data_IF_220874132923
#
_entry.id   IF_220874132923
#
_cell.length_a   1.000
_cell.length_b   1.000
_cell.length_c   1.000
_cell.angle_alpha   90.00
_cell.angle_beta   90.00
_cell.angle_gamma   90.00
#
_symmetry.space_group_name_H-M   'P 1'
#
loop_
_entity.id
_entity.type
_entity.pdbx_description
1 polymer ?
2 non-polymer ?
3 non-polymer ?
4 water ?
#
# COMPACT_ATOMS: atom_id res chain seq x y z
N UNK A 4 2.84 14.71 26.13
CA UNK A 4 2.66 13.87 24.91
C UNK A 4 3.84 14.07 23.94
N UNK A 5 4.32 12.99 23.33
CA UNK A 5 5.45 13.03 22.39
C UNK A 5 4.98 13.74 21.12
N UNK A 6 3.72 13.58 20.72
CA UNK A 6 3.21 14.21 19.47
C UNK A 6 3.00 15.73 19.68
N UNK A 7 2.65 16.19 20.88
CA UNK A 7 2.53 17.66 21.15
C UNK A 7 3.84 18.36 20.78
N UNK A 8 5.01 17.68 20.77
CA UNK A 8 6.33 18.36 20.51
C UNK A 8 6.55 18.58 19.00
N UNK A 9 5.66 18.06 18.12
CA UNK A 9 5.86 18.19 16.66
C UNK A 9 4.58 18.70 15.97
N UNK A 10 3.58 19.15 16.72
CA UNK A 10 2.24 19.54 16.14
C UNK A 10 1.86 20.97 16.47
N UNK A 11 1.09 21.60 15.57
CA UNK A 11 0.46 22.89 15.85
C UNK A 11 -0.79 22.75 16.71
N UNK A 12 -1.38 23.86 17.14
CA UNK A 12 -2.57 23.86 18.04
C UNK A 12 -3.86 23.51 17.27
N UNK A 13 -3.87 23.56 15.94
CA UNK A 13 -5.10 23.39 15.12
C UNK A 13 -5.52 21.91 14.98
N UNK A 14 -4.70 20.98 15.45
CA UNK A 14 -5.01 19.52 15.37
C UNK A 14 -5.13 18.95 16.79
N UNK A 15 -5.85 17.83 16.91
CA UNK A 15 -5.97 17.03 18.13
C UNK A 15 -5.12 15.77 17.97
N UNK A 16 -4.48 15.32 19.05
CA UNK A 16 -3.69 14.07 19.02
C UNK A 16 -4.02 13.21 20.24
N UNK A 17 -3.79 11.90 20.12
CA UNK A 17 -3.92 10.96 21.25
C UNK A 17 -2.92 9.85 21.01
N UNK A 18 -2.20 9.45 22.06
CA UNK A 18 -1.14 8.44 21.92
C UNK A 18 -1.18 7.53 23.14
N UNK A 19 -0.74 6.29 22.98
CA UNK A 19 -0.42 5.32 24.08
C UNK A 19 0.88 4.59 23.78
N UNK A 20 1.48 3.94 24.78
CA UNK A 20 2.80 3.28 24.69
C UNK A 20 2.60 1.79 24.82
N UNK A 21 1.34 1.32 24.82
CA UNK A 21 1.12 -0.14 24.91
C UNK A 21 -0.22 -0.48 24.25
N UNK A 22 -0.72 -1.69 24.50
CA UNK A 22 -2.04 -2.11 24.00
C UNK A 22 -2.96 -2.25 25.20
N UNK A 23 -3.77 -1.21 25.48
CA UNK A 23 -4.67 -1.22 26.62
C UNK A 23 -5.70 -2.33 26.55
N UNK A 24 -6.05 -2.90 27.71
CA UNK A 24 -7.01 -3.99 27.75
C UNK A 24 -8.43 -3.59 27.36
N UNK A 25 -9.12 -4.52 26.73
CA UNK A 25 -10.56 -4.44 26.52
C UNK A 25 -10.93 -3.62 25.30
N UNK A 26 -9.95 -3.23 24.48
CA UNK A 26 -10.25 -2.45 23.25
C UNK A 26 -10.77 -3.36 22.16
N UNK A 27 -11.75 -2.91 21.37
CA UNK A 27 -12.35 -3.71 20.28
C UNK A 27 -12.44 -2.86 19.01
N UNK A 28 -12.39 -3.45 17.82
CA UNK A 28 -12.69 -2.68 16.61
C UNK A 28 -14.17 -2.26 16.66
N UNK A 29 -14.57 -1.24 15.91
CA UNK A 29 -16.02 -1.01 15.64
C UNK A 29 -16.46 -2.08 14.63
N UNK A 30 -17.78 -2.39 14.58
CA UNK A 30 -18.31 -3.45 13.72
C UNK A 30 -17.87 -3.30 12.27
N UNK A 31 -17.78 -2.05 11.78
CA UNK A 31 -17.48 -1.78 10.34
C UNK A 31 -16.02 -2.13 10.06
N UNK A 32 -15.18 -2.06 11.10
CA UNK A 32 -13.72 -2.32 10.98
C UNK A 32 -13.40 -3.81 11.04
N UNK A 33 -14.30 -4.64 11.58
CA UNK A 33 -14.04 -6.08 11.83
C UNK A 33 -13.45 -6.81 10.63
N UNK A 34 -13.93 -6.61 9.38
CA UNK A 34 -13.38 -7.37 8.26
C UNK A 34 -11.92 -7.08 7.97
N UNK A 35 -11.44 -5.88 8.32
CA UNK A 35 -10.09 -5.46 7.97
C UNK A 35 -9.10 -6.29 8.79
N UNK A 36 -9.49 -6.79 9.97
CA UNK A 36 -8.51 -7.51 10.84
C UNK A 36 -9.01 -8.92 11.18
N UNK A 37 -10.03 -9.42 10.49
CA UNK A 37 -10.60 -10.76 10.73
C UNK A 37 -9.48 -11.81 10.60
N UNK A 38 -8.55 -11.62 9.69
CA UNK A 38 -7.48 -12.63 9.41
C UNK A 38 -6.15 -12.19 10.01
N UNK A 39 -6.11 -11.08 10.73
CA UNK A 39 -4.82 -10.50 11.21
C UNK A 39 -4.29 -11.24 12.44
N UNK A 40 -2.98 -11.47 12.48
CA UNK A 40 -2.31 -12.01 13.71
C UNK A 40 -2.45 -11.01 14.87
N UNK A 41 -2.25 -11.49 16.10
CA UNK A 41 -2.50 -10.75 17.35
C UNK A 41 -1.79 -9.40 17.30
N UNK A 42 -0.54 -9.37 16.89
CA UNK A 42 0.28 -8.11 16.94
C UNK A 42 -0.35 -7.04 16.02
N UNK A 43 -0.88 -7.47 14.89
CA UNK A 43 -1.46 -6.56 13.90
C UNK A 43 -2.82 -6.10 14.44
N UNK A 44 -3.63 -7.03 14.95
CA UNK A 44 -4.95 -6.67 15.50
C UNK A 44 -4.76 -5.61 16.60
N UNK A 45 -3.78 -5.83 17.47
CA UNK A 45 -3.55 -4.98 18.65
C UNK A 45 -3.27 -3.55 18.17
N UNK A 46 -2.29 -3.37 17.28
CA UNK A 46 -1.87 -2.00 16.86
C UNK A 46 -3.05 -1.35 16.12
N UNK A 47 -3.80 -2.12 15.34
CA UNK A 47 -4.90 -1.58 14.52
C UNK A 47 -5.98 -1.02 15.43
N UNK A 48 -6.37 -1.80 16.45
CA UNK A 48 -7.47 -1.42 17.38
C UNK A 48 -6.95 -0.29 18.28
N UNK A 49 -5.73 -0.42 18.80
CA UNK A 49 -5.22 0.58 19.75
C UNK A 49 -5.11 1.95 19.07
N UNK A 50 -4.58 1.99 17.86
CA UNK A 50 -4.35 3.30 17.19
C UNK A 50 -5.71 3.92 16.86
N UNK A 51 -6.76 3.13 16.65
CA UNK A 51 -8.08 3.67 16.30
C UNK A 51 -8.82 4.12 17.58
N UNK A 52 -8.58 3.46 18.70
CA UNK A 52 -8.98 4.01 20.02
C UNK A 52 -8.39 5.43 20.19
N UNK A 53 -7.11 5.61 19.89
CA UNK A 53 -6.41 6.92 19.95
C UNK A 53 -7.07 7.89 18.99
N UNK A 54 -7.37 7.47 17.76
CA UNK A 54 -8.02 8.33 16.75
C UNK A 54 -9.37 8.84 17.24
N UNK A 55 -10.16 7.96 17.85
CA UNK A 55 -11.54 8.30 18.29
C UNK A 55 -11.44 9.22 19.50
N UNK A 56 -10.44 9.07 20.36
CA UNK A 56 -10.20 10.05 21.47
C UNK A 56 -9.89 11.43 20.88
N UNK A 57 -8.96 11.49 19.92
CA UNK A 57 -8.61 12.77 19.24
C UNK A 57 -9.82 13.34 18.49
N UNK A 58 -10.61 12.50 17.84
CA UNK A 58 -11.80 12.95 17.10
C UNK A 58 -12.79 13.57 18.08
N UNK A 59 -12.82 13.03 19.31
CA UNK A 59 -13.77 13.49 20.35
C UNK A 59 -13.43 14.92 20.75
N UNK A 60 -12.14 15.21 20.90
CA UNK A 60 -11.63 16.58 21.17
C UNK A 60 -12.05 17.53 20.05
N UNK A 61 -12.24 17.06 18.80
CA UNK A 61 -12.67 17.90 17.64
C UNK A 61 -14.19 18.07 17.65
N UNK A 62 -14.90 17.34 18.51
CA UNK A 62 -16.38 17.30 18.54
C UNK A 62 -16.93 16.35 17.51
N UNK A 63 -16.20 15.27 17.21
CA UNK A 63 -16.66 14.22 16.26
C UNK A 63 -16.84 12.94 17.08
N UNK A 64 -17.99 12.30 16.94
CA UNK A 64 -18.36 11.08 17.69
C UNK A 64 -17.57 9.88 17.19
N UNK A 65 -17.70 8.72 17.86
CA UNK A 65 -16.93 7.53 17.50
C UNK A 65 -17.39 7.15 16.09
N UNK A 66 -16.44 6.96 15.16
CA UNK A 66 -16.75 6.52 13.78
C UNK A 66 -15.71 5.47 13.43
N UNK A 67 -16.02 4.55 12.49
CA UNK A 67 -15.02 3.61 12.02
C UNK A 67 -14.00 4.33 11.13
N UNK A 68 -12.76 3.86 11.14
CA UNK A 68 -11.65 4.37 10.31
C UNK A 68 -11.19 3.20 9.44
N UNK A 69 -11.66 3.18 8.20
CA UNK A 69 -11.34 2.06 7.28
C UNK A 69 -10.04 2.42 6.56
N UNK A 70 -9.63 1.59 5.61
CA UNK A 70 -8.41 1.77 4.79
C UNK A 70 -8.78 1.82 3.31
N UNK A 71 -8.15 2.71 2.56
CA UNK A 71 -8.43 2.92 1.12
C UNK A 71 -7.18 2.61 0.31
N UNK A 72 -7.01 3.41 -0.74
CA UNK A 72 -5.89 3.25 -1.70
C UNK A 72 -4.54 3.17 -0.95
N UNK A 73 -3.74 2.13 -1.26
CA UNK A 73 -2.37 1.88 -0.74
C UNK A 73 -2.37 1.91 0.79
N UNK A 74 -3.49 1.57 1.43
CA UNK A 74 -3.64 1.50 2.89
C UNK A 74 -4.01 2.83 3.56
N UNK A 75 -4.20 3.92 2.82
CA UNK A 75 -4.46 5.22 3.48
C UNK A 75 -5.70 5.14 4.38
N UNK A 76 -5.72 5.83 5.54
CA UNK A 76 -6.90 5.81 6.40
C UNK A 76 -8.04 6.55 5.72
N UNK A 77 -9.28 6.15 6.05
CA UNK A 77 -10.53 6.73 5.51
C UNK A 77 -11.22 7.50 6.61
N UNK A 78 -11.15 8.81 6.55
CA UNK A 78 -11.61 9.72 7.62
C UNK A 78 -13.06 10.05 7.33
N UNK A 79 -13.83 10.39 8.37
CA UNK A 79 -15.18 10.94 8.15
C UNK A 79 -15.15 12.28 7.41
N UNK A 80 -16.26 12.64 6.77
CA UNK A 80 -16.38 13.89 6.01
C UNK A 80 -15.94 15.02 6.97
N UNK A 81 -15.19 15.99 6.47
CA UNK A 81 -14.76 17.18 7.24
C UNK A 81 -13.50 16.94 8.08
N UNK A 82 -12.88 15.76 8.02
CA UNK A 82 -11.69 15.39 8.83
C UNK A 82 -10.56 14.89 7.95
N UNK A 83 -9.33 15.23 8.33
CA UNK A 83 -8.07 14.67 7.77
C UNK A 83 -7.25 14.22 8.97
N UNK A 84 -6.24 13.38 8.74
CA UNK A 84 -5.43 12.90 9.88
C UNK A 84 -4.37 11.92 9.45
N UNK A 85 -3.64 11.39 10.43
CA UNK A 85 -2.61 10.37 10.16
C UNK A 85 -2.52 9.45 11.40
N UNK A 86 -2.06 8.24 11.17
CA UNK A 86 -1.88 7.18 12.19
C UNK A 86 -0.45 6.66 12.11
N UNK A 87 0.11 6.21 13.24
CA UNK A 87 1.42 5.51 13.27
C UNK A 87 1.45 4.55 14.48
N UNK A 88 2.16 3.44 14.32
CA UNK A 88 2.40 2.43 15.38
C UNK A 88 3.78 1.84 15.18
N UNK A 89 4.55 1.80 16.25
CA UNK A 89 5.80 1.03 16.28
C UNK A 89 5.91 0.38 17.67
N UNK A 90 7.00 -0.31 17.91
CA UNK A 90 7.32 -0.85 19.26
C UNK A 90 7.18 0.26 20.31
N UNK A 91 6.26 0.11 21.26
CA UNK A 91 6.10 1.06 22.37
C UNK A 91 5.37 2.35 22.01
N UNK A 92 4.63 2.39 20.89
CA UNK A 92 3.91 3.62 20.52
C UNK A 92 2.76 3.35 19.54
N UNK A 93 1.63 3.98 19.81
CA UNK A 93 0.47 4.13 18.89
C UNK A 93 0.04 5.58 19.00
N UNK A 94 -0.17 6.26 17.87
CA UNK A 94 -0.54 7.67 17.87
C UNK A 94 -1.44 8.02 16.70
N UNK A 95 -2.34 8.95 16.94
CA UNK A 95 -3.32 9.45 15.95
C UNK A 95 -3.32 10.97 16.02
N UNK A 96 -3.41 11.63 14.86
CA UNK A 96 -3.58 13.10 14.79
C UNK A 96 -4.72 13.38 13.83
N UNK A 97 -5.67 14.23 14.22
CA UNK A 97 -6.80 14.60 13.34
C UNK A 97 -6.97 16.12 13.34
N UNK A 98 -7.46 16.64 12.23
CA UNK A 98 -7.83 18.05 12.11
C UNK A 98 -9.06 18.18 11.28
N UNK A 99 -9.74 19.32 11.40
CA UNK A 99 -10.89 19.70 10.54
C UNK A 99 -10.36 20.07 9.16
N UNK A 100 -10.95 19.52 8.10
CA UNK A 100 -10.49 19.73 6.70
C UNK A 100 -10.75 21.19 6.27
N UNK A 101 -11.60 21.93 6.98
CA UNK A 101 -11.74 23.40 6.75
C UNK A 101 -10.45 24.13 7.15
N UNK A 102 -9.72 23.64 8.16
CA UNK A 102 -8.49 24.30 8.70
C UNK A 102 -7.24 23.57 8.19
N UNK A 103 -7.31 22.27 7.89
CA UNK A 103 -6.11 21.43 7.60
C UNK A 103 -6.32 20.66 6.29
N UNK A 104 -5.32 20.68 5.41
CA UNK A 104 -5.35 20.05 4.07
C UNK A 104 -4.94 18.57 4.17
N UNK A 105 -3.92 18.29 4.95
CA UNK A 105 -3.31 16.96 5.07
C UNK A 105 -2.49 16.89 6.36
N UNK A 106 -2.43 15.69 6.92
CA UNK A 106 -1.54 15.35 8.06
C UNK A 106 -0.70 14.12 7.70
N UNK A 107 0.58 14.09 8.05
CA UNK A 107 1.39 12.86 8.01
C UNK A 107 2.24 12.77 9.25
N UNK A 108 2.19 11.65 9.97
CA UNK A 108 3.00 11.42 11.20
C UNK A 108 3.76 10.11 11.07
N UNK A 109 4.88 10.04 11.79
CA UNK A 109 5.60 8.77 11.91
C UNK A 109 6.30 8.68 13.27
N UNK A 110 6.42 7.46 13.77
CA UNK A 110 7.16 7.19 15.02
C UNK A 110 8.00 5.96 14.80
N UNK A 111 9.26 5.99 15.24
CA UNK A 111 10.18 4.85 15.14
C UNK A 111 10.99 4.81 16.44
N UNK A 112 11.43 3.62 16.89
CA UNK A 112 12.48 3.55 17.89
C UNK A 112 13.71 4.37 17.47
N UNK A 113 14.22 5.20 18.38
CA UNK A 113 15.43 6.01 18.14
C UNK A 113 16.66 5.11 18.23
N UNK A 114 16.97 4.41 17.14
CA UNK A 114 18.08 3.44 17.02
C UNK A 114 18.67 3.57 15.62
N UNK A 115 19.92 3.16 15.46
CA UNK A 115 20.60 3.09 14.14
C UNK A 115 19.72 2.25 13.23
N UNK A 116 19.74 2.55 11.94
CA UNK A 116 18.99 1.79 10.91
C UNK A 116 19.73 0.46 10.68
N UNK A 117 19.02 -0.63 10.31
CA UNK A 117 19.70 -1.83 9.83
C UNK A 117 20.70 -1.48 8.71
N UNK A 118 21.81 -2.23 8.63
CA UNK A 118 22.86 -2.12 7.58
C UNK A 118 22.18 -2.14 6.21
N UNK A 119 22.57 -1.24 5.31
CA UNK A 119 22.06 -1.18 3.93
C UNK A 119 20.90 -0.21 3.74
N UNK A 120 20.08 0.03 4.77
CA UNK A 120 18.82 0.83 4.63
C UNK A 120 19.16 2.31 4.33
N UNK A 121 20.08 2.93 5.05
CA UNK A 121 20.38 4.37 4.83
C UNK A 121 20.66 4.60 3.35
N UNK A 122 21.46 3.74 2.71
CA UNK A 122 21.92 3.95 1.32
C UNK A 122 20.72 3.83 0.38
N UNK A 123 19.78 2.95 0.70
CA UNK A 123 18.51 2.67 -0.02
C UNK A 123 17.51 3.85 0.09
N UNK A 124 17.53 4.63 1.16
CA UNK A 124 16.47 5.66 1.41
C UNK A 124 17.01 7.07 1.12
N UNK A 125 18.26 7.23 0.67
CA UNK A 125 18.89 8.58 0.60
C UNK A 125 19.38 8.92 -0.80
N UNK A 126 19.39 10.22 -1.13
CA UNK A 126 20.22 10.85 -2.18
C UNK A 126 21.64 11.02 -1.66
N UNK A 127 22.68 10.92 -2.53
CA UNK A 127 24.05 11.25 -2.14
C UNK A 127 24.16 12.56 -1.32
N UNK A 128 23.46 13.60 -1.76
CA UNK A 128 23.52 14.93 -1.09
C UNK A 128 23.01 14.83 0.36
N UNK A 129 22.01 13.98 0.63
CA UNK A 129 21.43 13.76 1.99
C UNK A 129 22.45 13.08 2.91
N UNK A 130 23.16 12.08 2.40
CA UNK A 130 24.18 11.35 3.19
C UNK A 130 25.25 12.35 3.66
N UNK A 131 25.69 13.23 2.76
CA UNK A 131 26.69 14.27 3.03
C UNK A 131 26.15 15.19 4.13
N UNK A 132 24.96 15.77 3.92
CA UNK A 132 24.37 16.79 4.81
C UNK A 132 24.13 16.20 6.20
N UNK A 133 23.74 14.92 6.30
CA UNK A 133 23.51 14.23 7.60
C UNK A 133 24.82 14.21 8.40
N UNK A 134 25.95 13.98 7.72
CA UNK A 134 27.29 13.81 8.35
C UNK A 134 27.69 15.09 9.07
N UNK A 135 27.12 16.24 8.69
CA UNK A 135 27.44 17.55 9.30
C UNK A 135 26.35 18.06 10.22
N UNK A 136 25.33 17.25 10.53
CA UNK A 136 24.31 17.61 11.55
C UNK A 136 24.88 17.29 12.93
N UNK A 137 24.54 18.10 13.95
CA UNK A 137 25.11 17.95 15.30
C UNK A 137 24.33 16.98 16.19
N UNK A 138 25.00 16.45 17.22
CA UNK A 138 24.36 15.70 18.31
C UNK A 138 24.66 14.22 18.20
N UNK A 139 24.56 13.51 19.33
CA UNK A 139 24.50 12.02 19.38
C UNK A 139 23.03 11.64 19.13
N UNK A 140 22.58 11.83 17.89
CA UNK A 140 21.22 11.47 17.39
C UNK A 140 21.39 10.49 16.26
N UNK A 141 20.48 9.52 16.10
CA UNK A 141 20.47 8.56 14.98
C UNK A 141 19.84 9.26 13.76
N UNK A 142 20.65 10.05 13.05
CA UNK A 142 20.11 10.93 11.97
C UNK A 142 19.57 10.08 10.84
N UNK A 143 20.18 8.92 10.60
CA UNK A 143 19.67 7.89 9.66
C UNK A 143 18.19 7.57 9.99
N UNK A 144 17.89 7.25 11.24
CA UNK A 144 16.52 6.87 11.67
C UNK A 144 15.60 8.10 11.57
N UNK A 145 16.10 9.27 11.94
CA UNK A 145 15.27 10.50 11.93
C UNK A 145 14.88 10.79 10.47
N UNK A 146 15.83 10.67 9.54
CA UNK A 146 15.61 10.88 8.09
C UNK A 146 14.53 9.90 7.59
N UNK A 147 14.62 8.63 7.97
CA UNK A 147 13.61 7.58 7.63
C UNK A 147 12.23 8.02 8.10
N UNK A 148 12.08 8.45 9.36
CA UNK A 148 10.80 8.94 9.91
C UNK A 148 10.28 10.15 9.12
N UNK A 149 11.15 11.06 8.70
CA UNK A 149 10.75 12.27 7.96
C UNK A 149 10.25 11.86 6.58
N UNK A 150 10.94 10.94 5.90
CA UNK A 150 10.50 10.43 4.56
C UNK A 150 9.10 9.82 4.70
N UNK A 151 8.88 9.04 5.74
CA UNK A 151 7.59 8.35 5.99
C UNK A 151 6.48 9.37 6.22
N UNK A 152 6.72 10.38 7.07
CA UNK A 152 5.70 11.40 7.33
C UNK A 152 5.40 12.11 5.99
N UNK A 153 6.43 12.43 5.21
CA UNK A 153 6.27 13.13 3.90
C UNK A 153 5.31 12.33 3.00
N UNK A 154 5.54 11.04 2.82
CA UNK A 154 4.67 10.17 1.99
C UNK A 154 3.24 10.21 2.55
N UNK A 155 3.06 10.12 3.87
CA UNK A 155 1.70 10.05 4.43
C UNK A 155 0.97 11.37 4.18
N UNK A 156 1.64 12.52 4.20
CA UNK A 156 0.98 13.82 3.98
C UNK A 156 0.72 14.00 2.48
N UNK A 157 1.66 13.55 1.66
CA UNK A 157 1.62 13.67 0.18
C UNK A 157 0.51 12.78 -0.40
N UNK A 158 0.43 11.52 -0.01
CA UNK A 158 -0.34 10.52 -0.79
C UNK A 158 -1.84 10.87 -0.84
N UNK A 159 -2.52 11.28 0.23
CA UNK A 159 -3.95 11.60 0.15
C UNK A 159 -4.26 12.78 -0.76
N UNK A 160 -3.26 13.61 -1.06
CA UNK A 160 -3.49 14.82 -1.89
C UNK A 160 -3.11 14.54 -3.34
N UNK A 161 -2.39 13.46 -3.67
CA UNK A 161 -1.90 13.21 -5.04
C UNK A 161 -2.35 11.85 -5.55
N UNK A 162 -2.41 10.83 -4.69
CA UNK A 162 -2.57 9.42 -5.09
C UNK A 162 -1.50 9.03 -6.12
N UNK A 163 -0.27 9.51 -5.93
CA UNK A 163 0.88 9.14 -6.75
C UNK A 163 1.97 8.63 -5.82
N UNK A 164 2.77 7.67 -6.28
CA UNK A 164 3.98 7.16 -5.59
C UNK A 164 4.95 8.31 -5.33
N UNK A 165 5.49 8.39 -4.12
CA UNK A 165 6.67 9.23 -3.81
C UNK A 165 7.78 8.30 -3.30
N UNK A 166 8.82 8.07 -4.08
CA UNK A 166 9.96 7.22 -3.71
C UNK A 166 10.91 7.95 -2.77
N UNK A 167 11.76 7.20 -2.08
CA UNK A 167 12.77 7.75 -1.16
C UNK A 167 13.65 8.77 -1.90
N UNK A 168 13.98 8.52 -3.17
CA UNK A 168 14.84 9.40 -4.01
C UNK A 168 14.04 10.59 -4.58
N UNK A 169 12.74 10.69 -4.31
CA UNK A 169 11.86 11.72 -4.92
C UNK A 169 11.66 12.93 -3.99
N UNK A 170 12.28 12.91 -2.81
CA UNK A 170 12.21 14.05 -1.86
C UNK A 170 13.60 14.24 -1.28
N UNK A 171 14.02 15.49 -1.22
CA UNK A 171 15.29 15.91 -0.57
C UNK A 171 14.93 16.54 0.78
N UNK A 172 15.27 15.89 1.88
CA UNK A 172 14.92 16.38 3.23
C UNK A 172 16.16 17.04 3.84
N UNK A 173 15.98 18.26 4.32
CA UNK A 173 17.01 19.01 5.09
C UNK A 173 16.46 19.24 6.49
N UNK A 174 17.34 19.24 7.48
CA UNK A 174 16.97 19.41 8.91
C UNK A 174 17.55 20.69 9.51
N UNK A 175 16.79 21.28 10.42
CA UNK A 175 17.26 22.34 11.36
C UNK A 175 17.05 21.83 12.78
N UNK A 176 17.98 22.14 13.67
CA UNK A 176 17.89 21.73 15.11
C UNK A 176 17.55 22.98 15.94
N UNK A 177 16.54 22.91 16.84
CA UNK A 177 16.20 24.04 17.73
C UNK A 177 17.23 24.05 18.86
N UNK A 178 17.11 24.96 19.81
CA UNK A 178 18.12 25.17 20.86
C UNK A 178 18.27 23.96 21.77
N UNK A 179 17.25 23.11 21.86
CA UNK A 179 17.20 21.94 22.76
C UNK A 179 18.19 20.88 22.30
N UNK A 180 18.57 20.86 21.01
CA UNK A 180 19.44 19.83 20.40
C UNK A 180 18.73 18.51 20.11
N UNK A 181 17.45 18.38 20.45
CA UNK A 181 16.70 17.09 20.41
C UNK A 181 15.39 17.21 19.61
N UNK A 182 15.16 18.34 18.96
CA UNK A 182 13.94 18.58 18.16
C UNK A 182 14.22 19.69 17.17
N UNK A 183 13.35 19.84 16.18
CA UNK A 183 13.50 20.96 15.26
C UNK A 183 12.55 20.81 14.11
N UNK A 184 12.97 21.34 12.99
CA UNK A 184 12.18 21.37 11.73
C UNK A 184 12.83 20.53 10.64
N UNK A 185 12.04 20.24 9.61
CA UNK A 185 12.59 19.67 8.36
C UNK A 185 11.79 20.27 7.21
N UNK A 186 12.44 20.23 6.08
CA UNK A 186 11.78 20.59 4.79
C UNK A 186 12.03 19.46 3.81
N UNK A 187 10.96 18.97 3.20
CA UNK A 187 10.98 17.93 2.15
C UNK A 187 10.74 18.64 0.83
N UNK A 188 11.79 18.72 0.03
CA UNK A 188 11.74 19.35 -1.31
C UNK A 188 11.37 18.22 -2.28
N UNK A 189 10.22 18.35 -2.93
CA UNK A 189 9.72 17.29 -3.85
C UNK A 189 10.40 17.49 -5.20
N UNK A 190 10.95 16.41 -5.71
CA UNK A 190 11.80 16.46 -6.92
C UNK A 190 11.00 15.98 -8.14
N UNK A 191 9.74 15.55 -7.94
CA UNK A 191 8.87 15.03 -9.03
C UNK A 191 7.71 16.01 -9.22
N UNK A 192 6.84 15.72 -10.19
CA UNK A 192 5.72 16.62 -10.52
C UNK A 192 4.92 16.87 -9.25
N UNK A 193 4.73 18.15 -8.85
CA UNK A 193 4.06 18.48 -7.59
C UNK A 193 2.55 18.73 -7.66
N UNK A 194 1.92 18.59 -8.83
CA UNK A 194 0.45 18.82 -9.00
C UNK A 194 -0.32 17.97 -7.98
N UNK A 195 -1.26 18.60 -7.29
CA UNK A 195 -2.11 17.96 -6.27
C UNK A 195 -3.52 17.82 -6.87
N UNK A 196 -4.28 16.86 -6.37
CA UNK A 196 -5.69 16.69 -6.78
C UNK A 196 -6.54 17.80 -6.14
N UNK A 197 -6.09 18.36 -5.00
CA UNK A 197 -6.81 19.41 -4.24
C UNK A 197 -5.75 20.32 -3.61
N UNK A 198 -5.98 21.63 -3.66
CA UNK A 198 -5.09 22.63 -3.07
C UNK A 198 -3.85 22.86 -3.91
N UNK A 199 -2.95 23.74 -3.43
CA UNK A 199 -1.77 24.13 -4.19
C UNK A 199 -0.80 22.98 -4.39
N UNK A 200 0.12 23.10 -5.36
CA UNK A 200 1.08 22.07 -5.68
C UNK A 200 1.96 21.81 -4.46
N UNK A 201 2.46 20.59 -4.34
CA UNK A 201 3.30 20.18 -3.18
C UNK A 201 4.76 20.25 -3.62
N UNK A 202 5.31 21.46 -3.77
CA UNK A 202 6.73 21.61 -4.20
C UNK A 202 7.63 21.34 -2.96
N UNK A 203 7.13 21.64 -1.77
CA UNK A 203 7.90 21.46 -0.52
C UNK A 203 6.92 21.22 0.63
N UNK A 204 7.26 20.31 1.53
CA UNK A 204 6.45 20.06 2.74
C UNK A 204 7.34 20.36 3.94
N UNK A 205 6.87 21.21 4.82
CA UNK A 205 7.62 21.53 6.06
C UNK A 205 7.05 20.66 7.18
N UNK A 206 7.92 20.15 8.04
CA UNK A 206 7.45 19.42 9.22
C UNK A 206 8.32 19.69 10.43
N UNK A 207 8.04 18.94 11.48
CA UNK A 207 8.72 19.01 12.79
C UNK A 207 9.16 17.62 13.16
N UNK A 208 10.29 17.53 13.87
CA UNK A 208 10.78 16.23 14.37
C UNK A 208 11.14 16.39 15.84
N UNK A 209 11.12 15.29 16.59
CA UNK A 209 11.45 15.31 18.04
C UNK A 209 12.01 13.95 18.43
N UNK A 210 13.09 13.91 19.21
CA UNK A 210 13.61 12.62 19.74
C UNK A 210 13.49 12.72 21.26
N UNK A 211 12.64 11.90 21.85
CA UNK A 211 12.27 11.96 23.28
C UNK A 211 11.73 10.57 23.66
N UNK A 212 12.16 10.04 24.82
CA UNK A 212 11.61 8.79 25.41
C UNK A 212 11.87 7.59 24.49
N UNK A 213 12.99 7.62 23.77
CA UNK A 213 13.51 6.48 23.01
C UNK A 213 12.82 6.36 21.65
N UNK A 214 12.08 7.40 21.24
CA UNK A 214 11.34 7.43 19.95
C UNK A 214 11.73 8.68 19.18
N UNK A 215 11.83 8.52 17.87
CA UNK A 215 11.87 9.65 16.92
C UNK A 215 10.45 9.82 16.38
N UNK A 216 9.88 11.01 16.51
CA UNK A 216 8.52 11.32 16.01
C UNK A 216 8.65 12.45 14.98
N UNK A 217 7.90 12.36 13.88
CA UNK A 217 7.84 13.41 12.84
C UNK A 217 6.38 13.70 12.53
N UNK A 218 6.07 14.94 12.24
CA UNK A 218 4.72 15.33 11.80
C UNK A 218 4.83 16.43 10.75
N UNK A 219 3.96 16.32 9.76
CA UNK A 219 3.67 17.39 8.78
C UNK A 219 2.18 17.73 8.91
N UNK A 220 1.85 19.00 9.11
CA UNK A 220 0.44 19.48 9.08
C UNK A 220 0.37 20.55 8.00
N UNK A 221 -0.22 20.22 6.84
CA UNK A 221 -0.41 21.20 5.73
C UNK A 221 -1.71 21.92 6.04
N UNK A 222 -1.65 23.26 6.17
CA UNK A 222 -2.84 24.08 6.51
C UNK A 222 -3.61 24.49 5.25
N UNK A 223 -4.93 24.59 5.36
CA UNK A 223 -5.78 25.30 4.36
C UNK A 223 -5.39 26.77 4.46
N UNK A 224 -5.04 27.41 3.34
CA UNK A 224 -4.64 28.84 3.32
C UNK A 224 -5.75 29.70 3.96
N UNK B 4 -13.29 -15.67 -22.09
CA UNK B 4 -12.71 -14.56 -21.29
C UNK B 4 -11.19 -14.57 -21.33
N UNK B 5 -10.58 -13.41 -21.18
CA UNK B 5 -9.09 -13.28 -21.14
C UNK B 5 -8.56 -13.98 -19.89
N UNK B 6 -9.25 -13.92 -18.75
CA UNK B 6 -8.70 -14.56 -17.52
C UNK B 6 -8.81 -16.09 -17.65
N UNK B 7 -9.78 -16.61 -18.38
CA UNK B 7 -9.91 -18.10 -18.51
C UNK B 7 -8.62 -18.66 -19.13
N UNK B 8 -7.88 -17.86 -19.90
CA UNK B 8 -6.68 -18.38 -20.61
C UNK B 8 -5.53 -18.61 -19.64
N UNK B 9 -5.60 -18.08 -18.41
CA UNK B 9 -4.47 -18.21 -17.44
C UNK B 9 -4.93 -18.89 -16.14
N UNK B 10 -6.09 -19.55 -16.12
CA UNK B 10 -6.63 -20.12 -14.85
C UNK B 10 -6.87 -21.62 -14.96
N UNK B 11 -6.78 -22.29 -13.80
CA UNK B 11 -7.22 -23.67 -13.66
C UNK B 11 -8.72 -23.69 -13.39
N UNK B 12 -9.26 -24.86 -13.10
CA UNK B 12 -10.66 -25.01 -12.65
C UNK B 12 -10.75 -24.66 -11.16
N UNK B 13 -12.00 -24.65 -10.62
CA UNK B 13 -12.30 -24.46 -9.18
C UNK B 13 -11.97 -23.03 -8.73
N UNK B 14 -11.81 -22.12 -9.68
CA UNK B 14 -11.82 -20.67 -9.41
C UNK B 14 -12.87 -20.11 -10.34
N UNK B 15 -13.51 -19.01 -9.96
CA UNK B 15 -14.44 -18.26 -10.80
C UNK B 15 -13.83 -16.91 -11.18
N UNK B 16 -14.04 -16.49 -12.42
CA UNK B 16 -13.48 -15.19 -12.87
C UNK B 16 -14.59 -14.36 -13.50
N UNK B 17 -14.49 -13.03 -13.40
CA UNK B 17 -15.38 -12.17 -14.14
C UNK B 17 -14.60 -10.94 -14.61
N UNK B 18 -14.90 -10.43 -15.79
CA UNK B 18 -14.20 -9.26 -16.32
C UNK B 18 -15.13 -8.42 -17.18
N UNK B 19 -14.83 -7.12 -17.25
CA UNK B 19 -15.45 -6.19 -18.23
C UNK B 19 -14.32 -5.30 -18.79
N UNK B 20 -14.61 -4.55 -19.85
CA UNK B 20 -13.57 -3.84 -20.62
C UNK B 20 -13.79 -2.33 -20.56
N UNK B 21 -14.69 -1.85 -19.72
CA UNK B 21 -14.87 -0.39 -19.45
C UNK B 21 -15.60 -0.23 -18.11
N UNK B 22 -16.03 0.98 -17.82
CA UNK B 22 -16.86 1.32 -16.63
C UNK B 22 -18.29 1.54 -17.09
N UNK B 23 -19.17 0.54 -16.90
CA UNK B 23 -20.51 0.62 -17.44
C UNK B 23 -21.33 1.55 -16.56
N UNK B 24 -22.40 2.17 -17.12
CA UNK B 24 -23.39 2.88 -16.30
C UNK B 24 -24.22 1.90 -15.45
N UNK B 25 -24.87 2.40 -14.40
CA UNK B 25 -25.86 1.63 -13.62
C UNK B 25 -25.24 0.84 -12.48
N UNK B 26 -23.97 1.13 -12.13
CA UNK B 26 -23.25 0.47 -11.00
C UNK B 26 -23.13 1.41 -9.80
N UNK B 27 -23.19 0.82 -8.62
CA UNK B 27 -23.01 1.49 -7.32
C UNK B 27 -22.07 0.65 -6.49
N UNK B 28 -21.32 1.28 -5.56
CA UNK B 28 -20.63 0.52 -4.53
C UNK B 28 -21.68 -0.08 -3.58
N UNK B 29 -21.30 -1.08 -2.80
CA UNK B 29 -22.11 -1.43 -1.61
C UNK B 29 -21.86 -0.34 -0.57
N UNK B 30 -22.87 -0.06 0.30
CA UNK B 30 -22.76 1.05 1.24
C UNK B 30 -21.55 0.94 2.20
N UNK B 31 -21.11 -0.26 2.54
CA UNK B 31 -19.92 -0.45 3.41
C UNK B 31 -18.64 0.01 2.67
N UNK B 32 -18.64 0.03 1.33
CA UNK B 32 -17.47 0.39 0.48
C UNK B 32 -17.40 1.90 0.27
N UNK B 33 -18.50 2.63 0.44
CA UNK B 33 -18.56 4.09 0.11
C UNK B 33 -17.42 4.90 0.74
N UNK B 34 -17.05 4.69 2.02
CA UNK B 34 -15.99 5.48 2.64
C UNK B 34 -14.66 5.39 1.89
N UNK B 35 -14.43 4.26 1.22
CA UNK B 35 -13.11 4.00 0.57
C UNK B 35 -12.95 4.94 -0.62
N UNK B 36 -14.05 5.40 -1.20
CA UNK B 36 -13.98 6.20 -2.45
C UNK B 36 -14.65 7.56 -2.25
N UNK B 37 -14.97 7.93 -1.02
CA UNK B 37 -15.76 9.14 -0.72
C UNK B 37 -14.99 10.40 -1.21
N UNK B 38 -13.65 10.38 -1.27
CA UNK B 38 -12.84 11.54 -1.71
C UNK B 38 -12.14 11.29 -3.03
N UNK B 39 -12.50 10.21 -3.72
CA UNK B 39 -11.75 9.74 -4.90
C UNK B 39 -12.22 10.54 -6.13
N UNK B 40 -11.31 10.78 -7.05
CA UNK B 40 -11.63 11.34 -8.39
C UNK B 40 -12.40 10.28 -9.19
N UNK B 41 -13.11 10.71 -10.24
CA UNK B 41 -14.06 9.83 -10.95
C UNK B 41 -13.36 8.57 -11.44
N UNK B 42 -12.19 8.69 -12.05
CA UNK B 42 -11.53 7.50 -12.69
C UNK B 42 -11.28 6.41 -11.63
N UNK B 43 -10.85 6.79 -10.43
CA UNK B 43 -10.61 5.85 -9.33
C UNK B 43 -11.95 5.29 -8.81
N UNK B 44 -12.97 6.14 -8.58
CA UNK B 44 -14.30 5.67 -8.13
C UNK B 44 -14.78 4.60 -9.12
N UNK B 45 -14.73 4.92 -10.42
CA UNK B 45 -15.28 4.03 -11.47
C UNK B 45 -14.56 2.69 -11.45
N UNK B 46 -13.22 2.66 -11.42
CA UNK B 46 -12.50 1.36 -11.51
C UNK B 46 -12.83 0.54 -10.26
N UNK B 47 -12.86 1.18 -9.09
CA UNK B 47 -13.13 0.51 -7.81
C UNK B 47 -14.50 -0.17 -7.86
N UNK B 48 -15.51 0.58 -8.33
CA UNK B 48 -16.91 0.10 -8.37
C UNK B 48 -17.02 -0.99 -9.42
N UNK B 49 -16.46 -0.79 -10.63
CA UNK B 49 -16.59 -1.80 -11.68
C UNK B 49 -15.88 -3.09 -11.24
N UNK B 50 -14.67 -3.02 -10.68
CA UNK B 50 -13.93 -4.28 -10.37
C UNK B 50 -14.71 -5.06 -9.28
N UNK B 51 -15.45 -4.36 -8.42
CA UNK B 51 -16.20 -5.06 -7.34
C UNK B 51 -17.50 -5.65 -7.89
N UNK B 52 -18.15 -5.01 -8.84
CA UNK B 52 -19.20 -5.68 -9.67
C UNK B 52 -18.67 -7.01 -10.25
N UNK B 53 -17.48 -7.02 -10.83
CA UNK B 53 -16.84 -8.23 -11.35
C UNK B 53 -16.66 -9.24 -10.19
N UNK B 54 -16.12 -8.78 -9.07
CA UNK B 54 -15.86 -9.65 -7.92
C UNK B 54 -17.17 -10.29 -7.45
N UNK B 55 -18.24 -9.48 -7.35
CA UNK B 55 -19.55 -10.03 -6.91
C UNK B 55 -20.10 -11.01 -7.96
N UNK B 56 -19.81 -10.86 -9.24
CA UNK B 56 -20.28 -11.85 -10.23
C UNK B 56 -19.54 -13.16 -10.01
N UNK B 57 -18.22 -13.07 -9.85
CA UNK B 57 -17.38 -14.26 -9.62
C UNK B 57 -17.77 -14.96 -8.30
N UNK B 58 -17.98 -14.22 -7.21
CA UNK B 58 -18.51 -14.79 -5.94
C UNK B 58 -19.85 -15.48 -6.21
N UNK B 59 -20.77 -14.86 -6.99
CA UNK B 59 -22.08 -15.46 -7.25
C UNK B 59 -21.91 -16.79 -7.94
N UNK B 60 -20.98 -16.86 -8.89
CA UNK B 60 -20.69 -18.14 -9.59
C UNK B 60 -20.29 -19.19 -8.56
N UNK B 61 -19.44 -18.82 -7.60
CA UNK B 61 -18.90 -19.72 -6.56
C UNK B 61 -19.98 -20.10 -5.53
N UNK B 62 -21.09 -19.36 -5.43
CA UNK B 62 -22.15 -19.65 -4.44
C UNK B 62 -22.14 -18.71 -3.25
N UNK B 63 -21.45 -17.58 -3.33
CA UNK B 63 -21.35 -16.55 -2.25
C UNK B 63 -22.12 -15.29 -2.68
N UNK B 64 -23.04 -14.84 -1.81
CA UNK B 64 -23.95 -13.72 -2.12
C UNK B 64 -23.18 -12.42 -2.18
N UNK B 65 -23.80 -11.32 -2.62
CA UNK B 65 -23.06 -10.06 -2.76
C UNK B 65 -22.66 -9.52 -1.39
N UNK B 66 -21.36 -9.37 -1.20
CA UNK B 66 -20.75 -8.84 0.05
C UNK B 66 -19.82 -7.70 -0.35
N UNK B 67 -19.57 -6.76 0.58
CA UNK B 67 -18.63 -5.68 0.32
C UNK B 67 -17.22 -6.28 0.34
N UNK B 68 -16.35 -5.70 -0.46
CA UNK B 68 -14.91 -6.08 -0.58
C UNK B 68 -14.12 -4.87 -0.10
N UNK B 69 -13.73 -4.86 1.17
CA UNK B 69 -13.00 -3.71 1.73
C UNK B 69 -11.51 -3.91 1.49
N UNK B 70 -10.68 -3.03 2.04
CA UNK B 70 -9.23 -3.05 1.85
C UNK B 70 -8.59 -3.08 3.23
N UNK B 71 -7.55 -3.88 3.32
CA UNK B 71 -6.79 -4.04 4.56
C UNK B 71 -5.36 -3.62 4.37
N UNK B 72 -4.48 -4.34 5.06
CA UNK B 72 -3.02 -4.05 5.05
C UNK B 72 -2.50 -3.84 3.62
N UNK B 73 -1.84 -2.72 3.38
CA UNK B 73 -1.18 -2.35 2.12
C UNK B 73 -2.13 -2.49 0.93
N UNK B 74 -3.44 -2.30 1.18
CA UNK B 74 -4.47 -2.24 0.14
C UNK B 74 -5.06 -3.61 -0.18
N UNK B 75 -4.68 -4.68 0.51
CA UNK B 75 -5.09 -6.05 0.12
C UNK B 75 -6.60 -6.15 0.24
N UNK B 76 -7.27 -6.83 -0.69
CA UNK B 76 -8.72 -6.98 -0.59
C UNK B 76 -9.11 -7.88 0.59
N UNK B 77 -10.25 -7.56 1.20
CA UNK B 77 -10.82 -8.30 2.36
C UNK B 77 -11.95 -9.21 1.87
N UNK B 78 -11.66 -10.48 1.71
CA UNK B 78 -12.63 -11.47 1.20
C UNK B 78 -13.53 -12.00 2.31
N UNK B 79 -14.73 -12.47 1.93
CA UNK B 79 -15.62 -13.13 2.87
C UNK B 79 -15.00 -14.46 3.34
N UNK B 80 -15.56 -14.94 4.45
CA UNK B 80 -15.15 -16.20 5.09
C UNK B 80 -15.08 -17.32 4.03
N UNK B 81 -13.98 -18.07 4.00
CA UNK B 81 -13.80 -19.26 3.15
C UNK B 81 -13.47 -18.92 1.69
N UNK B 82 -13.11 -17.68 1.41
CA UNK B 82 -12.80 -17.20 0.03
C UNK B 82 -11.43 -16.57 -0.01
N UNK B 83 -10.71 -16.80 -1.10
CA UNK B 83 -9.50 -16.02 -1.48
C UNK B 83 -9.70 -15.50 -2.88
N UNK B 84 -8.90 -14.51 -3.28
CA UNK B 84 -9.09 -13.95 -4.61
C UNK B 84 -8.13 -12.82 -4.90
N UNK B 85 -8.27 -12.26 -6.09
CA UNK B 85 -7.45 -11.13 -6.52
C UNK B 85 -8.23 -10.24 -7.46
N UNK B 86 -7.81 -8.98 -7.52
CA UNK B 86 -8.46 -7.98 -8.38
C UNK B 86 -7.42 -7.26 -9.22
N UNK B 87 -7.82 -6.78 -10.40
CA UNK B 87 -6.93 -5.91 -11.19
C UNK B 87 -7.74 -4.97 -12.07
N UNK B 88 -7.20 -3.78 -12.32
CA UNK B 88 -7.81 -2.85 -13.29
C UNK B 88 -6.72 -2.06 -14.02
N UNK B 89 -6.83 -1.99 -15.33
CA UNK B 89 -5.94 -1.16 -16.15
C UNK B 89 -6.81 -0.51 -17.22
N UNK B 90 -6.20 0.29 -18.09
CA UNK B 90 -6.97 0.86 -19.22
C UNK B 90 -7.62 -0.29 -20.01
N UNK B 91 -8.96 -0.26 -20.14
CA UNK B 91 -9.72 -1.21 -20.95
C UNK B 91 -9.94 -2.54 -20.26
N UNK B 92 -9.72 -2.65 -18.95
CA UNK B 92 -9.93 -3.98 -18.30
C UNK B 92 -10.20 -3.84 -16.80
N UNK B 93 -11.18 -4.59 -16.32
CA UNK B 93 -11.41 -4.79 -14.86
C UNK B 93 -11.67 -6.28 -14.68
N UNK B 94 -11.02 -6.91 -13.72
CA UNK B 94 -11.25 -8.33 -13.52
C UNK B 94 -10.98 -8.79 -12.12
N UNK B 95 -11.64 -9.89 -11.80
CA UNK B 95 -11.66 -10.52 -10.47
C UNK B 95 -11.60 -12.02 -10.64
N UNK B 96 -10.85 -12.67 -9.75
CA UNK B 96 -10.82 -14.14 -9.63
C UNK B 96 -10.98 -14.48 -8.17
N UNK B 97 -11.87 -15.43 -7.85
CA UNK B 97 -12.12 -15.89 -6.46
C UNK B 97 -12.10 -17.44 -6.45
N UNK B 98 -11.71 -18.00 -5.32
CA UNK B 98 -11.75 -19.46 -5.07
C UNK B 98 -12.13 -19.72 -3.62
N UNK B 99 -12.57 -20.95 -3.36
CA UNK B 99 -12.78 -21.42 -1.98
C UNK B 99 -11.41 -21.63 -1.33
N UNK B 100 -11.25 -21.20 -0.08
CA UNK B 100 -10.00 -21.40 0.70
C UNK B 100 -9.77 -22.91 0.90
N UNK B 101 -10.81 -23.74 0.77
CA UNK B 101 -10.65 -25.22 0.88
C UNK B 101 -9.89 -25.77 -0.34
N UNK B 102 -9.98 -25.15 -1.53
CA UNK B 102 -9.32 -25.58 -2.79
C UNK B 102 -8.03 -24.76 -2.98
N UNK B 103 -8.05 -23.49 -2.61
CA UNK B 103 -7.05 -22.48 -3.04
C UNK B 103 -6.47 -21.74 -1.85
N UNK B 104 -5.14 -21.67 -1.76
CA UNK B 104 -4.40 -21.01 -0.67
C UNK B 104 -4.34 -19.51 -0.93
N UNK B 105 -4.09 -19.12 -2.17
CA UNK B 105 -3.97 -17.70 -2.56
C UNK B 105 -4.13 -17.58 -4.08
N UNK B 106 -4.39 -16.37 -4.51
CA UNK B 106 -4.62 -16.01 -5.92
C UNK B 106 -3.94 -14.68 -6.12
N UNK B 107 -3.19 -14.51 -7.20
CA UNK B 107 -2.76 -13.18 -7.66
C UNK B 107 -3.05 -13.05 -9.13
N UNK B 108 -3.60 -11.93 -9.58
CA UNK B 108 -3.81 -11.66 -11.02
C UNK B 108 -3.28 -10.26 -11.37
N UNK B 109 -3.02 -10.04 -12.65
CA UNK B 109 -2.68 -8.70 -13.14
C UNK B 109 -3.10 -8.58 -14.59
N UNK B 110 -3.41 -7.37 -15.01
CA UNK B 110 -3.67 -7.04 -16.42
C UNK B 110 -2.99 -5.71 -16.72
N UNK B 111 -2.34 -5.63 -17.88
CA UNK B 111 -1.75 -4.36 -18.37
C UNK B 111 -2.02 -4.26 -19.86
N UNK B 112 -2.12 -3.05 -20.40
CA UNK B 112 -2.06 -2.86 -21.85
C UNK B 112 -0.73 -3.44 -22.36
N UNK B 113 -0.76 -4.13 -23.48
CA UNK B 113 0.44 -4.77 -24.06
C UNK B 113 1.23 -3.72 -24.86
N UNK B 114 1.96 -2.90 -24.12
CA UNK B 114 2.74 -1.76 -24.66
C UNK B 114 4.10 -1.79 -23.97
N UNK B 115 5.09 -1.13 -24.59
CA UNK B 115 6.41 -1.03 -23.91
C UNK B 115 6.22 -0.39 -22.54
N UNK B 116 7.06 -0.73 -21.56
CA UNK B 116 7.04 -0.11 -20.23
C UNK B 116 7.49 1.34 -20.36
N UNK B 117 7.01 2.23 -19.46
CA UNK B 117 7.50 3.59 -19.45
C UNK B 117 8.95 3.62 -18.97
N UNK B 118 9.63 4.71 -19.28
CA UNK B 118 11.06 4.91 -18.98
C UNK B 118 11.38 4.51 -17.52
N UNK B 119 12.46 3.75 -17.33
CA UNK B 119 13.07 3.51 -16.01
C UNK B 119 12.42 2.36 -15.24
N UNK B 120 11.23 1.93 -15.64
CA UNK B 120 10.47 0.86 -14.91
C UNK B 120 11.20 -0.48 -15.02
N UNK B 121 11.60 -0.87 -16.23
CA UNK B 121 12.24 -2.20 -16.42
C UNK B 121 13.46 -2.33 -15.49
N UNK B 122 14.33 -1.31 -15.45
CA UNK B 122 15.54 -1.38 -14.58
C UNK B 122 15.12 -1.39 -13.11
N UNK B 123 14.02 -0.74 -12.74
CA UNK B 123 13.60 -0.71 -11.32
C UNK B 123 13.08 -2.10 -10.89
N UNK B 124 12.54 -2.91 -11.80
CA UNK B 124 11.81 -4.16 -11.40
C UNK B 124 12.67 -5.40 -11.59
N UNK B 125 13.85 -5.30 -12.22
CA UNK B 125 14.63 -6.52 -12.62
C UNK B 125 15.90 -6.67 -11.80
N UNK B 126 16.34 -7.92 -11.65
CA UNK B 126 17.75 -8.32 -11.44
C UNK B 126 18.48 -8.23 -12.77
N UNK B 127 19.82 -8.01 -12.75
CA UNK B 127 20.65 -8.11 -13.96
C UNK B 127 20.40 -9.38 -14.79
N UNK B 128 20.34 -10.55 -14.13
CA UNK B 128 20.10 -11.88 -14.76
C UNK B 128 18.77 -11.87 -15.55
N UNK B 129 17.73 -11.20 -15.02
CA UNK B 129 16.40 -11.18 -15.69
C UNK B 129 16.48 -10.38 -16.98
N UNK B 130 17.12 -9.20 -16.93
CA UNK B 130 17.34 -8.32 -18.10
C UNK B 130 18.04 -9.13 -19.19
N UNK B 131 19.05 -9.93 -18.83
CA UNK B 131 19.75 -10.84 -19.77
C UNK B 131 18.76 -11.87 -20.33
N UNK B 132 18.05 -12.58 -19.45
CA UNK B 132 17.18 -13.71 -19.87
C UNK B 132 16.06 -13.17 -20.78
N UNK B 133 15.50 -12.00 -20.49
CA UNK B 133 14.38 -11.43 -21.30
C UNK B 133 14.86 -11.21 -22.75
N UNK B 134 16.11 -10.77 -22.94
CA UNK B 134 16.68 -10.49 -24.30
C UNK B 134 16.64 -11.79 -25.12
N UNK B 135 16.78 -12.93 -24.46
CA UNK B 135 16.71 -14.28 -25.07
C UNK B 135 15.30 -14.74 -25.44
N UNK B 136 14.22 -14.07 -25.00
CA UNK B 136 12.85 -14.63 -25.23
C UNK B 136 12.39 -14.32 -26.65
N UNK B 137 11.61 -15.25 -27.24
CA UNK B 137 11.14 -15.11 -28.63
C UNK B 137 9.81 -14.36 -28.81
N UNK B 138 9.64 -13.74 -29.97
CA UNK B 138 8.37 -13.12 -30.40
C UNK B 138 8.42 -11.60 -30.37
N UNK B 139 7.55 -10.95 -31.15
CA UNK B 139 7.21 -9.51 -31.04
C UNK B 139 6.27 -9.36 -29.84
N UNK B 140 6.76 -9.65 -28.64
CA UNK B 140 6.01 -9.37 -27.40
C UNK B 140 6.76 -8.32 -26.60
N UNK B 141 6.01 -7.52 -25.86
CA UNK B 141 6.61 -6.59 -24.86
C UNK B 141 6.99 -7.37 -23.61
N UNK B 142 8.16 -8.02 -23.61
CA UNK B 142 8.55 -8.91 -22.48
C UNK B 142 8.77 -8.12 -21.20
N UNK B 143 9.19 -6.84 -21.31
CA UNK B 143 9.33 -5.91 -20.19
C UNK B 143 7.95 -5.75 -19.49
N UNK B 144 6.90 -5.58 -20.28
CA UNK B 144 5.51 -5.39 -19.76
C UNK B 144 5.01 -6.70 -19.16
N UNK B 145 5.28 -7.84 -19.81
CA UNK B 145 4.80 -9.17 -19.33
C UNK B 145 5.51 -9.46 -18.03
N UNK B 146 6.81 -9.19 -17.93
CA UNK B 146 7.54 -9.38 -16.66
C UNK B 146 6.90 -8.55 -15.53
N UNK B 147 6.61 -7.28 -15.78
CA UNK B 147 5.93 -6.36 -14.82
C UNK B 147 4.63 -7.03 -14.32
N UNK B 148 3.79 -7.51 -15.24
CA UNK B 148 2.53 -8.24 -14.90
C UNK B 148 2.81 -9.46 -14.05
N UNK B 149 3.86 -10.23 -14.32
CA UNK B 149 4.13 -11.47 -13.56
C UNK B 149 4.63 -11.06 -12.16
N UNK B 150 5.42 -9.98 -12.04
CA UNK B 150 5.92 -9.52 -10.71
C UNK B 150 4.73 -9.02 -9.87
N UNK B 151 3.78 -8.34 -10.50
CA UNK B 151 2.55 -7.84 -9.82
C UNK B 151 1.68 -9.00 -9.33
N UNK B 152 1.42 -10.02 -10.16
CA UNK B 152 0.60 -11.19 -9.75
C UNK B 152 1.32 -11.90 -8.60
N UNK B 153 2.67 -12.01 -8.68
CA UNK B 153 3.48 -12.65 -7.64
C UNK B 153 3.24 -11.94 -6.30
N UNK B 154 3.42 -10.64 -6.25
CA UNK B 154 3.25 -9.88 -5.00
C UNK B 154 1.82 -10.07 -4.46
N UNK B 155 0.81 -10.04 -5.32
CA UNK B 155 -0.59 -10.15 -4.84
C UNK B 155 -0.86 -11.54 -4.27
N UNK B 156 -0.19 -12.59 -4.76
CA UNK B 156 -0.45 -13.95 -4.25
C UNK B 156 0.34 -14.14 -2.95
N UNK B 157 1.48 -13.46 -2.87
CA UNK B 157 2.46 -13.63 -1.77
C UNK B 157 1.97 -12.87 -0.54
N UNK B 158 1.61 -11.60 -0.71
CA UNK B 158 1.37 -10.67 0.42
C UNK B 158 0.32 -11.24 1.38
N UNK B 159 -0.87 -11.71 0.96
CA UNK B 159 -1.87 -12.23 1.91
C UNK B 159 -1.39 -13.40 2.81
N UNK B 160 -0.35 -14.10 2.39
CA UNK B 160 0.12 -15.33 3.08
C UNK B 160 1.28 -15.01 4.02
N UNK B 161 1.90 -13.85 3.87
CA UNK B 161 3.13 -13.46 4.61
C UNK B 161 2.99 -12.15 5.36
N UNK B 162 2.27 -11.15 4.83
CA UNK B 162 2.26 -9.74 5.33
C UNK B 162 3.69 -9.20 5.44
N UNK B 163 4.55 -9.60 4.50
CA UNK B 163 5.92 -9.06 4.37
C UNK B 163 6.05 -8.49 2.98
N UNK B 164 6.77 -7.37 2.91
CA UNK B 164 7.21 -6.71 1.66
C UNK B 164 7.94 -7.72 0.77
N UNK B 165 7.57 -7.73 -0.50
CA UNK B 165 8.34 -8.43 -1.55
C UNK B 165 8.71 -7.37 -2.58
N UNK B 166 9.99 -6.97 -2.60
CA UNK B 166 10.52 -6.05 -3.63
C UNK B 166 10.54 -6.72 -5.00
N UNK B 167 10.49 -5.93 -6.05
CA UNK B 167 10.66 -6.40 -7.45
C UNK B 167 11.95 -7.21 -7.58
N UNK B 168 12.99 -6.88 -6.80
CA UNK B 168 14.31 -7.57 -6.86
C UNK B 168 14.30 -8.84 -5.99
N UNK B 169 13.23 -9.13 -5.25
CA UNK B 169 13.22 -10.29 -4.32
C UNK B 169 12.62 -11.52 -5.03
N UNK B 170 12.20 -11.38 -6.27
CA UNK B 170 11.62 -12.51 -7.01
C UNK B 170 12.29 -12.57 -8.37
N UNK B 171 12.89 -13.71 -8.69
CA UNK B 171 13.49 -13.98 -10.02
C UNK B 171 12.44 -14.69 -10.85
N UNK B 172 11.91 -14.05 -11.89
CA UNK B 172 10.88 -14.69 -12.75
C UNK B 172 11.52 -15.28 -14.02
N UNK B 173 11.21 -16.53 -14.33
CA UNK B 173 11.57 -17.15 -15.63
C UNK B 173 10.32 -17.62 -16.38
N UNK B 174 10.32 -17.40 -17.68
CA UNK B 174 9.14 -17.61 -18.55
C UNK B 174 9.33 -18.83 -19.44
N UNK B 175 8.23 -19.52 -19.73
CA UNK B 175 8.12 -20.48 -20.88
C UNK B 175 7.15 -19.90 -21.88
N UNK B 176 7.40 -20.13 -23.15
CA UNK B 176 6.47 -19.74 -24.26
C UNK B 176 5.93 -21.00 -24.92
N UNK B 177 4.62 -21.03 -25.15
CA UNK B 177 3.98 -22.22 -25.74
C UNK B 177 4.00 -22.02 -27.25
N UNK B 178 3.59 -23.06 -27.95
CA UNK B 178 3.65 -23.10 -29.41
C UNK B 178 2.79 -22.04 -30.06
N UNK B 179 1.81 -21.43 -29.36
CA UNK B 179 1.04 -20.28 -29.89
C UNK B 179 1.92 -19.03 -30.00
N UNK B 180 2.97 -18.91 -29.19
CA UNK B 180 3.83 -17.72 -29.13
C UNK B 180 3.21 -16.60 -28.32
N UNK B 181 1.98 -16.72 -27.84
CA UNK B 181 1.30 -15.59 -27.15
C UNK B 181 0.80 -16.00 -25.76
N UNK B 182 1.25 -17.13 -25.23
CA UNK B 182 0.87 -17.65 -23.91
C UNK B 182 1.94 -18.60 -23.40
N UNK B 183 1.91 -18.85 -22.10
CA UNK B 183 2.82 -19.81 -21.49
C UNK B 183 2.76 -19.74 -19.99
N UNK B 184 3.80 -20.20 -19.38
CA UNK B 184 3.90 -20.34 -17.91
C UNK B 184 5.04 -19.47 -17.43
N UNK B 185 5.09 -19.19 -16.13
CA UNK B 185 6.25 -18.58 -15.48
C UNK B 185 6.39 -19.17 -14.10
N UNK B 186 7.61 -19.06 -13.58
CA UNK B 186 7.98 -19.44 -12.20
C UNK B 186 8.62 -18.23 -11.55
N UNK B 187 8.15 -17.84 -10.38
CA UNK B 187 8.72 -16.76 -9.56
C UNK B 187 9.50 -17.41 -8.42
N UNK B 188 10.84 -17.34 -8.48
CA UNK B 188 11.69 -17.92 -7.41
C UNK B 188 11.88 -16.81 -6.38
N UNK B 189 11.53 -17.09 -5.13
CA UNK B 189 11.58 -16.08 -4.04
C UNK B 189 13.01 -16.09 -3.46
N UNK B 190 13.62 -14.92 -3.37
CA UNK B 190 15.04 -14.78 -2.95
C UNK B 190 15.16 -14.32 -1.51
N UNK B 191 14.05 -14.02 -0.82
CA UNK B 191 14.08 -13.68 0.63
C UNK B 191 13.50 -14.85 1.44
N UNK B 192 13.38 -14.67 2.76
CA UNK B 192 12.81 -15.69 3.68
C UNK B 192 11.44 -16.12 3.16
N UNK B 193 11.24 -17.42 2.86
CA UNK B 193 10.00 -17.89 2.25
C UNK B 193 8.91 -18.33 3.24
N UNK B 194 9.13 -18.14 4.54
CA UNK B 194 8.20 -18.70 5.58
C UNK B 194 6.83 -18.00 5.46
N UNK B 195 5.77 -18.79 5.35
CA UNK B 195 4.36 -18.34 5.28
C UNK B 195 3.76 -18.27 6.70
N UNK B 196 2.69 -17.50 6.94
CA UNK B 196 1.98 -17.55 8.25
C UNK B 196 1.44 -18.97 8.52
N UNK B 197 1.01 -19.68 7.49
CA UNK B 197 0.50 -21.08 7.58
C UNK B 197 0.93 -21.86 6.32
N UNK B 198 1.26 -23.14 6.50
CA UNK B 198 1.53 -24.06 5.39
C UNK B 198 2.97 -23.96 4.94
N UNK B 199 3.32 -24.62 3.81
CA UNK B 199 4.71 -24.80 3.42
C UNK B 199 5.32 -23.51 2.90
N UNK B 200 6.67 -23.39 2.96
CA UNK B 200 7.37 -22.18 2.54
C UNK B 200 7.06 -21.84 1.09
N UNK B 201 6.98 -20.54 0.79
CA UNK B 201 6.75 -20.02 -0.58
C UNK B 201 8.10 -19.78 -1.25
N UNK B 202 8.78 -20.85 -1.63
CA UNK B 202 10.11 -20.77 -2.28
C UNK B 202 9.93 -20.41 -3.75
N UNK B 203 8.84 -20.87 -4.38
CA UNK B 203 8.55 -20.59 -5.80
C UNK B 203 7.05 -20.57 -6.02
N UNK B 204 6.57 -19.61 -6.79
CA UNK B 204 5.15 -19.52 -7.17
C UNK B 204 5.08 -19.72 -8.68
N UNK B 205 4.25 -20.65 -9.15
CA UNK B 205 4.06 -20.88 -10.59
C UNK B 205 2.80 -20.17 -11.08
N UNK B 206 2.91 -19.52 -12.23
CA UNK B 206 1.73 -18.87 -12.85
C UNK B 206 1.65 -19.07 -14.34
N UNK B 207 0.65 -18.43 -14.91
CA UNK B 207 0.37 -18.46 -16.35
C UNK B 207 0.33 -17.03 -16.87
N UNK B 208 0.67 -16.83 -18.15
CA UNK B 208 0.57 -15.52 -18.82
C UNK B 208 -0.07 -15.70 -20.19
N UNK B 209 -0.70 -14.65 -20.67
CA UNK B 209 -1.34 -14.65 -22.01
C UNK B 209 -1.34 -13.20 -22.51
N UNK B 210 -1.06 -13.02 -23.81
CA UNK B 210 -1.27 -11.73 -24.50
C UNK B 210 -2.36 -11.93 -25.55
N UNK B 211 -3.44 -11.18 -25.44
CA UNK B 211 -4.61 -11.25 -26.33
C UNK B 211 -5.41 -9.95 -26.24
N UNK B 212 -5.97 -9.51 -27.37
CA UNK B 212 -6.88 -8.34 -27.45
C UNK B 212 -6.18 -7.10 -26.91
N UNK B 213 -4.86 -6.99 -27.08
CA UNK B 213 -4.07 -5.81 -26.71
C UNK B 213 -3.73 -5.76 -25.23
N UNK B 214 -4.00 -6.85 -24.51
CA UNK B 214 -3.75 -6.90 -23.03
C UNK B 214 -2.80 -8.05 -22.72
N UNK B 215 -1.94 -7.85 -21.74
CA UNK B 215 -1.16 -8.90 -21.07
C UNK B 215 -1.91 -9.24 -19.77
N UNK B 216 -2.16 -10.52 -19.51
CA UNK B 216 -2.79 -11.01 -18.25
C UNK B 216 -1.92 -12.09 -17.65
N UNK B 217 -1.84 -12.07 -16.33
CA UNK B 217 -1.07 -13.05 -15.52
C UNK B 217 -1.94 -13.51 -14.35
N UNK B 218 -1.78 -14.77 -13.96
CA UNK B 218 -2.47 -15.35 -12.79
C UNK B 218 -1.58 -16.41 -12.15
N UNK B 219 -1.57 -16.37 -10.83
CA UNK B 219 -1.03 -17.42 -9.94
C UNK B 219 -2.20 -17.91 -9.07
N UNK B 220 -2.41 -19.22 -9.06
CA UNK B 220 -3.37 -19.89 -8.13
C UNK B 220 -2.57 -20.94 -7.37
N UNK B 221 -2.46 -20.77 -6.05
CA UNK B 221 -1.67 -21.67 -5.17
C UNK B 221 -2.61 -22.73 -4.53
N UNK B 222 -2.12 -23.95 -4.50
CA UNK B 222 -2.85 -25.13 -3.97
C UNK B 222 -2.91 -25.03 -2.46
N UNK B 223 -4.08 -25.35 -1.91
CA UNK B 223 -4.34 -25.60 -0.46
C UNK B 223 -3.93 -27.05 -0.14
N UNK B 224 -2.92 -27.27 0.71
CA UNK B 224 -2.32 -28.61 0.96
C UNK B 224 -3.19 -29.44 1.93
X LIG C 1 -3.26 1.24 9.90
X LIG C 1 -4.50 1.92 9.33
X LIG C 1 -2.74 0.20 8.92
X LIG C 1 -3.42 0.74 11.30
X LIG C 1 3.29 3.19 10.33
X LIG C 1 3.65 2.22 9.27
X LIG C 1 4.29 4.32 10.45
X LIG C 1 3.14 2.47 11.70
X LIG C 1 1.85 3.87 9.99
X LIG C 1 0.80 2.96 9.73
X LIG C 1 -0.40 3.73 9.26
X LIG C 1 -0.05 4.50 8.09
X LIG C 1 -1.51 2.82 8.80
X LIG C 1 -2.11 2.39 10.00
X LIG C 1 -2.33 3.80 7.92
X LIG C 1 -3.36 4.39 8.68
X LIG C 1 -1.25 4.79 7.42
X LIG C 1 -1.00 4.66 6.00
X LIG C 1 -0.73 3.50 5.31
X LIG C 1 -0.66 3.69 4.01
X LIG C 1 -0.80 5.07 3.86
X LIG C 1 -0.82 5.89 2.74
X LIG C 1 -0.71 5.38 1.50
X LIG C 1 -1.06 7.21 2.90
X LIG C 1 -1.19 7.68 4.14
X LIG C 1 -1.23 7.00 5.28
X LIG C 1 -1.02 5.68 5.07
X LIG D 1 6.18 4.36 10.22
X LIG E 1 3.40 0.61 12.38
X LIG F 1 -8.66 -2.07 -5.44
X LIG F 1 -9.76 -1.65 -6.44
X LIG F 1 -7.74 -0.90 -5.00
X LIG F 1 -9.12 -2.85 -4.28
X LIG F 1 -3.83 -3.32 -10.11
X LIG F 1 -4.94 -2.67 -11.00
X LIG F 1 -2.94 -2.31 -9.46
X LIG F 1 -3.09 -4.38 -10.84
X LIG F 1 -4.57 -4.13 -8.95
X LIG F 1 -5.30 -3.32 -7.97
X LIG F 1 -5.84 -4.22 -6.91
X LIG F 1 -4.77 -4.96 -6.27
X LIG F 1 -6.48 -3.48 -5.73
X LIG F 1 -7.69 -3.07 -6.29
X LIG F 1 -6.44 -4.54 -4.65
X LIG F 1 -7.61 -5.32 -4.61
X LIG F 1 -5.21 -5.39 -5.01
X LIG F 1 -4.13 -5.17 -4.07
X LIG F 1 -3.60 -3.93 -3.64
X LIG F 1 -2.69 -4.08 -2.69
X LIG F 1 -2.59 -5.47 -2.53
X LIG F 1 -1.80 -6.25 -1.68
X LIG F 1 -0.96 -5.73 -0.79
X LIG F 1 -1.97 -7.59 -1.72
X LIG F 1 -2.85 -8.09 -2.60
X LIG F 1 -3.66 -7.46 -3.45
X LIG F 1 -3.46 -6.13 -3.37
X LIG G 1 -1.48 -4.16 -12.00
X LIG H 1 -5.39 -0.79 -11.53
#
# INVERSE_FOLDING_TARGET
MTDSLLSLVLPDRVASAEVYDDPPGLSPLPEEEPLIARSVAKRRNEFVTVRYCARQALGELGVGPVPILKGDKGEPCWPDGVVGSLTHCQGFRGAVVGRSTDVRSVGIDAEPHDVLPNGVLDAITLPIERAELRGLPGDLHWDRILFCAKEATYKAWYPLTHRWLGFEDAHITFEVDGSGTAGSFRSRILIDPVAEHGPPLTALDGRWSVRDGLAVTAIVLLEHHHHHH
MTDSLLSLVLPDRVASAEVYDDPPGLSPLPEEEPLIARSVAKRRNEFVTVRYCARQALGELGVGPVPILKGDKGEPCWPDGVVGSLTHCQGFRGAVVGRSTDVRSVGIDAEPHDVLPNGVLDAITLPIERAELRGLPGDLHWDRILFCAKEATYKAWYPLTHRWLGFEDAHITFEVDGSGTAGSFRSRILIDPVAEHGPPLTALDGRWSVRDGLAVTAIVLLEHHHHHH
A3P P1 O1P O2P O3P P2 O4P O5P O6P O5' C5' C4' O4' C3' O3' C2' O2' C1' N9 C8 N7 C5 C6 N6 N1 C2 N3 C4
MG MG
MG MG
A3P P1 O1P O2P O3P P2 O4P O5P O6P O5' C5' C4' O4' C3' O3' C2' O2' C1' N9 C8 N7 C5 C6 N6 N1 C2 N3 C4
MG MG
MG MG
#
